data_IF_237782632705
#
_entry.id   IF_237782632705
#
_cell.length_a   1.000
_cell.length_b   1.000
_cell.length_c   1.000
_cell.angle_alpha   90.00
_cell.angle_beta   90.00
_cell.angle_gamma   90.00
#
_symmetry.space_group_name_H-M   'P 1'
#
loop_
_entity.id
_entity.type
_entity.pdbx_description
1 polymer ?
#
# COMPACT_ATOMS: atom_id res chain seq x y z
N UNK A 1 -80.82 6.36 3.87
CA UNK A 1 -81.22 6.73 2.70
C UNK A 1 -80.44 7.84 2.71
N UNK A 2 -79.52 8.15 1.59
CA UNK A 2 -79.33 8.19 0.07
C UNK A 2 -79.36 9.90 -0.18
N UNK A 3 -78.53 10.21 -0.52
CA UNK A 3 -77.28 9.90 -1.86
C UNK A 3 -77.24 11.37 -2.48
N UNK A 4 -76.10 11.97 -2.39
CA UNK A 4 -75.59 12.74 -3.85
C UNK A 4 -74.30 13.18 -3.93
N UNK A 5 -74.00 13.52 -5.05
CA UNK A 5 -73.16 12.11 -6.30
C UNK A 5 -72.23 13.38 -6.62
N UNK A 6 -71.03 12.77 -6.89
CA UNK A 6 -69.95 13.27 -7.94
C UNK A 6 -69.33 14.79 -7.79
N UNK A 7 -68.25 15.12 -7.48
CA UNK A 7 -67.47 16.18 -8.23
C UNK A 7 -65.78 15.73 -8.41
N UNK A 8 -65.55 14.71 -9.35
CA UNK A 8 -64.35 14.69 -9.91
C UNK A 8 -63.51 15.51 -10.17
N UNK A 9 -62.31 15.88 -9.34
CA UNK A 9 -61.13 16.53 -10.27
C UNK A 9 -59.77 15.81 -9.71
N UNK A 10 -59.12 15.07 -10.58
CA UNK A 10 -57.57 14.32 -10.48
C UNK A 10 -56.89 15.25 -10.70
N UNK A 11 -56.38 15.54 -9.95
CA UNK A 11 -54.81 16.48 -10.33
C UNK A 11 -53.96 15.70 -9.32
N UNK A 12 -53.27 15.01 -10.32
CA UNK A 12 -51.70 13.72 -9.87
C UNK A 12 -50.27 15.38 -10.05
N UNK A 13 -49.30 15.00 -8.69
CA UNK A 13 -48.17 15.82 -8.67
C UNK A 13 -47.47 14.82 -8.06
N UNK A 14 -46.69 14.45 -9.00
CA UNK A 14 -45.61 13.82 -8.61
C UNK A 14 -44.60 13.50 -7.48
N UNK A 15 -44.21 12.38 -7.26
CA UNK A 15 -43.17 12.19 -6.47
C UNK A 15 -41.65 12.67 -6.92
N UNK A 16 -40.87 13.54 -6.44
CA UNK A 16 -39.53 13.56 -6.77
C UNK A 16 -39.05 13.38 -5.35
N UNK A 17 -38.51 12.14 -5.13
CA UNK A 17 -37.28 11.48 -4.52
C UNK A 17 -35.81 12.17 -5.18
N UNK A 18 -35.70 13.13 -5.02
CA UNK A 18 -34.66 14.00 -4.88
C UNK A 18 -33.28 13.04 -3.80
N UNK A 19 -33.16 12.07 -4.02
CA UNK A 19 -31.84 10.97 -3.47
C UNK A 19 -30.56 11.42 -4.37
N UNK A 20 -29.94 12.35 -3.81
CA UNK A 20 -28.66 12.78 -3.96
C UNK A 20 -27.74 11.71 -3.68
N UNK A 21 -27.69 10.55 -4.81
CA UNK A 21 -26.40 9.36 -4.94
C UNK A 21 -24.98 10.72 -4.70
N UNK A 22 -24.50 10.84 -3.54
CA UNK A 22 -22.80 11.21 -3.85
C UNK A 22 -22.89 9.68 -4.07
N UNK A 23 -22.35 9.27 -5.28
CA UNK A 23 -20.87 8.61 -5.46
C UNK A 23 -19.91 8.66 -4.66
N UNK A 24 -19.84 8.67 -3.68
CA UNK A 24 -18.41 8.73 -3.10
C UNK A 24 -17.87 7.22 -3.71
N UNK A 25 -16.84 7.10 -4.60
CA UNK A 25 -16.48 6.33 -5.03
C UNK A 25 -15.10 6.13 -4.19
N UNK A 26 -15.40 5.48 -2.92
CA UNK A 26 -14.61 4.90 -1.44
C UNK A 26 -14.31 3.69 -3.05
N UNK A 27 -13.18 4.28 -3.41
CA UNK A 27 -12.12 3.37 -4.12
C UNK A 27 -11.35 2.06 -2.48
N UNK A 28 -11.97 1.51 -2.95
CA UNK A 28 -11.85 0.27 -2.05
C UNK A 28 -10.05 0.34 -2.32
N UNK A 29 -9.30 0.77 -0.54
CA UNK A 29 -8.19 0.23 -0.67
C UNK A 29 -7.42 -1.00 -0.87
N UNK A 30 -6.50 -1.52 -2.18
CA UNK A 30 -6.37 -2.25 -2.47
C UNK A 30 -6.03 -3.37 -1.29
N UNK A 31 -6.28 -4.99 -0.80
CA UNK A 31 -5.97 -5.62 0.03
C UNK A 31 -4.46 -5.71 0.29
N UNK A 32 -3.60 -5.15 -0.69
CA UNK A 32 -2.28 -5.16 -0.21
C UNK A 32 -1.54 -3.53 -0.12
N UNK A 33 -2.00 -2.95 0.15
CA UNK A 33 -1.78 -1.63 0.41
C UNK A 33 -1.16 -1.39 1.44
N UNK A 34 0.18 -0.58 1.51
CA UNK A 34 0.96 -0.73 3.00
C UNK A 34 0.98 1.23 2.87
N UNK A 35 1.50 1.11 3.98
CA UNK A 35 1.47 2.77 4.71
C UNK A 35 2.52 3.82 3.64
N UNK A 36 1.63 4.57 3.03
CA UNK A 36 2.74 5.30 1.63
C UNK A 36 2.95 4.60 0.62
N UNK A 37 2.45 3.60 0.45
CA UNK A 37 1.98 2.69 -0.77
C UNK A 37 0.39 2.46 -0.94
N UNK A 38 0.36 2.94 -2.49
CA UNK A 38 -0.99 2.07 -3.22
C UNK A 38 -0.54 1.37 -4.30
N UNK A 39 -1.66 -0.11 -4.19
CA UNK A 39 -1.50 -0.93 -4.94
C UNK A 39 -2.75 -0.82 -6.15
N UNK A 40 -2.36 -1.56 -7.04
CA UNK A 40 -3.69 -2.17 -7.95
C UNK A 40 -3.01 -3.71 -8.31
N UNK A 41 -3.96 -4.46 -8.97
CA UNK A 41 -4.08 -5.56 -9.43
C UNK A 41 -4.83 -5.38 -11.01
N UNK A 42 -3.87 -5.77 -11.57
CA UNK A 42 -3.75 -6.05 -13.13
C UNK A 42 -3.18 -7.13 -14.06
N UNK A 43 -4.35 -7.71 -14.53
CA UNK A 43 -3.56 -9.25 -15.17
C UNK A 43 -2.65 -9.73 -14.20
N UNK A 44 -3.09 -10.29 -13.03
CA UNK A 44 -2.62 -11.32 -12.44
C UNK A 44 -1.71 -10.71 -11.63
N UNK A 45 -0.90 -9.47 -11.55
CA UNK A 45 0.11 -8.28 -11.48
C UNK A 45 0.41 -7.87 -10.21
N UNK A 46 0.56 -7.07 -9.40
CA UNK A 46 0.85 -6.38 -8.19
C UNK A 46 1.39 -5.04 -8.91
N UNK A 47 0.86 -4.14 -9.25
CA UNK A 47 1.11 -2.68 -9.14
C UNK A 47 1.60 -2.04 -8.25
N UNK A 48 2.61 -1.56 -7.84
CA UNK A 48 2.84 -0.90 -6.35
C UNK A 48 3.53 1.23 -6.82
N UNK A 49 2.74 1.98 -5.93
CA UNK A 49 3.05 3.34 -6.41
C UNK A 49 3.22 3.96 -5.08
N UNK A 50 4.15 4.69 -4.58
CA UNK A 50 3.93 5.85 -3.66
C UNK A 50 2.45 6.37 -3.72
N UNK A 51 1.67 6.49 -2.34
CA UNK A 51 1.12 7.36 -2.65
C UNK A 51 0.42 8.67 -2.59
N UNK A 52 -0.21 9.33 -3.89
CA UNK A 52 -0.56 10.28 -4.57
C UNK A 52 0.97 10.87 -5.13
N UNK A 53 1.47 9.70 -5.79
CA UNK A 53 2.79 10.21 -6.50
C UNK A 53 1.91 10.56 -8.01
N UNK A 54 2.72 10.99 -9.07
CA UNK A 54 2.39 11.96 -10.15
C UNK A 54 2.19 10.34 -11.28
N UNK A 55 2.87 9.55 -11.09
CA UNK A 55 3.06 8.22 -11.56
C UNK A 55 1.38 7.11 -11.54
N UNK A 56 1.34 7.18 -10.17
CA UNK A 56 -0.25 6.66 -9.71
C UNK A 56 -1.15 7.53 -10.42
N UNK A 57 -0.93 8.63 -10.60
CA UNK A 57 -2.02 9.27 -11.28
C UNK A 57 -1.89 9.25 -12.50
N UNK A 58 -1.03 9.18 -13.65
CA UNK A 58 -0.85 8.59 -14.79
C UNK A 58 -0.86 7.65 -14.83
N UNK A 59 -1.00 6.67 -14.53
CA UNK A 59 -1.19 4.96 -14.50
C UNK A 59 -2.73 4.78 -14.47
N UNK A 60 -3.52 5.48 -13.43
CA UNK A 60 -4.85 5.50 -13.48
C UNK A 60 -5.77 6.17 -14.64
N UNK A 61 -4.73 7.08 -15.48
CA UNK A 61 -5.45 7.66 -16.69
C UNK A 61 -4.90 7.03 -17.72
N UNK A 62 -4.02 6.13 -17.71
CA UNK A 62 -3.33 5.98 -19.42
C UNK A 62 -2.73 4.39 -19.35
N UNK A 63 -3.48 3.74 -18.37
CA UNK A 63 -2.94 2.59 -17.62
C UNK A 63 -1.20 2.17 -17.21
N UNK A 64 -0.78 0.71 -17.90
CA UNK A 64 0.64 0.67 -17.98
C UNK A 64 1.76 1.84 -18.01
N UNK A 65 2.64 2.20 -17.75
CA UNK A 65 3.68 2.95 -17.94
C UNK A 65 4.82 2.54 -18.55
N UNK A 66 5.34 3.00 -19.96
CA UNK A 66 6.70 2.94 -20.79
C UNK A 66 7.56 2.38 -20.69
N UNK A 67 7.95 3.23 -19.23
CA UNK A 67 9.19 2.08 -18.01
C UNK A 67 8.76 1.55 -16.63
N UNK A 68 9.03 0.46 -16.81
CA UNK A 68 8.74 -0.37 -15.77
C UNK A 68 9.61 -1.29 -15.17
N UNK A 69 9.62 -1.58 -13.99
CA UNK A 69 10.74 -2.67 -13.36
C UNK A 69 9.72 -3.75 -12.60
N UNK A 70 10.33 -4.88 -13.08
CA UNK A 70 9.58 -5.89 -12.87
C UNK A 70 10.37 -7.02 -11.53
N UNK A 71 9.48 -7.47 -10.48
CA UNK A 71 10.03 -8.63 -9.66
C UNK A 71 9.19 -9.60 -9.40
N UNK A 72 9.55 -10.48 -10.00
CA UNK A 72 8.88 -12.07 -10.42
C UNK A 72 8.40 -12.27 -8.75
N UNK A 73 7.82 -13.01 -8.34
CA UNK A 73 7.31 -13.64 -6.94
C UNK A 73 7.66 -13.04 -6.35
N UNK A 74 8.01 -11.96 -6.11
CA UNK A 74 8.27 -10.60 -4.69
C UNK A 74 6.97 -10.48 -4.06
N UNK A 75 6.28 -10.55 -4.58
CA UNK A 75 4.80 -9.62 -3.85
C UNK A 75 3.77 -10.52 -2.77
N UNK A 76 2.82 -10.50 -2.57
CA UNK A 76 1.73 -11.55 -1.39
C UNK A 76 1.50 -12.57 -2.54
N UNK A 77 1.08 -13.66 -2.06
CA UNK A 77 1.33 -15.06 -2.81
C UNK A 77 1.50 -15.23 -4.21
N UNK A 78 3.00 -15.09 -3.68
CA UNK A 78 4.16 -15.07 -5.26
C UNK A 78 3.97 -14.25 -6.05
N UNK A 79 2.88 -13.25 -6.12
CA UNK A 79 2.19 -12.51 -7.38
C UNK A 79 3.61 -11.32 -7.70
N UNK A 80 3.95 -11.09 -8.61
CA UNK A 80 4.45 -10.29 -9.55
C UNK A 80 4.60 -8.84 -9.13
N UNK A 81 5.73 -8.57 -8.73
CA UNK A 81 5.11 -6.61 -8.38
C UNK A 81 5.83 -6.39 -9.35
N UNK A 82 5.22 -4.84 -9.81
CA UNK A 82 5.62 -3.66 -10.83
C UNK A 82 5.62 -2.91 -10.11
N UNK A 83 6.61 -1.81 -10.52
CA UNK A 83 6.29 -0.26 -10.43
C UNK A 83 7.66 0.83 -11.50
N UNK A 84 7.29 1.93 -11.50
CA UNK A 84 7.75 2.26 -12.41
C UNK A 84 9.23 2.76 -12.07
N UNK A 85 9.98 2.01 -11.26
CA UNK A 85 11.07 2.07 -10.47
C UNK A 85 11.48 1.06 -9.46
N UNK A 86 12.85 0.62 -9.02
CA UNK A 86 13.23 -0.20 -8.25
C UNK A 86 13.20 -0.19 -6.57
N UNK A 87 13.45 1.51 -6.92
CA UNK A 87 13.33 1.80 -5.10
C UNK A 87 11.96 1.72 -4.42
N UNK A 88 11.01 2.05 -5.48
CA UNK A 88 9.59 2.04 -5.41
C UNK A 88 9.26 0.50 -4.95
N UNK A 89 9.62 -0.53 -5.52
CA UNK A 89 9.23 -1.85 -5.53
C UNK A 89 10.17 -1.96 -3.78
N UNK A 90 11.36 -2.13 -3.55
CA UNK A 90 12.09 -2.52 -2.86
C UNK A 90 11.68 -2.31 -1.78
N UNK A 91 11.20 -0.70 -1.52
CA UNK A 91 10.84 0.01 -0.16
C UNK A 91 9.31 -0.80 0.21
N UNK A 92 8.36 -0.78 -0.73
CA UNK A 92 7.00 -1.76 -0.55
C UNK A 92 7.68 -3.45 0.08
N UNK A 93 8.16 -3.92 -0.62
CA UNK A 93 8.32 -5.10 -0.37
C UNK A 93 9.50 -5.53 1.12
N UNK A 94 9.96 -4.69 1.43
CA UNK A 94 10.85 -4.74 2.85
C UNK A 94 9.53 -4.93 4.00
N UNK A 95 9.03 -3.80 3.78
CA UNK A 95 7.38 -3.24 4.92
C UNK A 95 6.80 -4.49 5.48
N UNK A 96 7.44 -4.38 7.09
CA UNK A 96 6.13 -5.46 7.64
C UNK A 96 5.54 -4.61 8.68
N UNK A 97 4.69 -5.58 9.18
CA UNK A 97 4.23 -4.79 10.56
C UNK A 97 4.47 -4.94 11.74
N UNK A 98 4.87 -3.89 12.50
CA UNK A 98 5.75 -4.11 13.95
C UNK A 98 6.93 -3.48 13.75
N UNK A 99 7.69 -4.03 12.18
CA UNK A 99 8.74 -3.26 11.88
C UNK A 99 8.97 -1.84 11.39
N UNK A 100 10.16 -1.18 11.73
CA UNK A 100 10.67 0.17 10.52
C UNK A 100 11.42 -0.12 10.07
N UNK A 101 11.48 -0.25 8.44
CA UNK A 101 12.30 -0.21 7.54
C UNK A 101 13.27 0.83 6.58
N UNK A 102 14.87 0.73 6.20
CA UNK A 102 15.07 2.42 6.03
C UNK A 102 16.30 1.23 4.50
N UNK A 103 15.93 1.62 3.71
CA UNK A 103 16.82 0.77 3.05
C UNK A 103 18.19 2.15 2.34
N UNK A 104 19.47 1.96 2.85
CA UNK A 104 20.49 2.60 3.16
C UNK A 104 21.90 2.06 2.51
N UNK A 105 22.49 2.29 1.11
CA UNK A 105 23.64 2.05 0.47
C UNK A 105 23.41 0.33 0.16
N UNK A 106 22.15 0.25 -0.27
CA UNK A 106 21.60 -1.28 -0.59
C UNK A 106 21.64 -2.23 0.49
N UNK A 107 21.36 -1.29 1.35
CA UNK A 107 21.63 -2.53 2.83
C UNK A 107 20.12 -2.21 3.23
N UNK A 108 19.62 -3.13 3.77
CA UNK A 108 17.93 -2.87 4.96
C UNK A 108 18.69 -2.93 6.11
N UNK A 109 18.17 -1.83 6.84
CA UNK A 109 18.11 -1.53 8.16
C UNK A 109 16.30 -2.03 9.03
N UNK A 110 16.51 -2.80 9.87
CA UNK A 110 15.46 -3.08 10.37
C UNK A 110 15.61 -2.64 11.90
N UNK A 111 14.43 -2.15 12.21
CA UNK A 111 14.03 -2.03 13.60
C UNK A 111 12.76 -2.22 14.26
N UNK A 112 12.25 -2.92 15.36
CA UNK A 112 11.00 -3.01 16.05
C UNK A 112 10.43 -0.83 16.12
N UNK A 113 8.99 -1.39 15.55
CA UNK A 113 8.20 0.10 15.22
C UNK A 113 8.07 0.56 16.72
N UNK A 114 8.73 1.79 16.97
CA UNK A 114 8.60 2.84 17.77
C UNK A 114 9.49 2.50 18.88
N UNK A 115 10.77 1.91 18.53
CA UNK A 115 11.63 1.77 19.31
C UNK A 115 12.76 2.60 20.02
N UNK A 116 13.83 2.48 20.52
CA UNK A 116 14.77 3.66 20.91
C UNK A 116 15.38 3.60 20.06
N UNK A 117 15.90 2.24 19.32
CA UNK A 117 16.84 2.38 18.60
C UNK A 117 16.15 3.20 16.88
N UNK A 118 15.26 2.77 16.73
CA UNK A 118 14.59 3.43 15.44
C UNK A 118 14.91 4.79 15.56
N UNK A 119 14.59 5.45 16.95
CA UNK A 119 14.40 6.87 16.72
C UNK A 119 16.20 7.40 17.06
N UNK A 120 16.99 6.35 17.96
CA UNK A 120 18.12 6.98 17.90
C UNK A 120 18.67 6.56 16.21
N UNK A 121 18.36 6.00 15.42
CA UNK A 121 18.87 5.67 14.06
C UNK A 121 18.34 6.83 13.05
N UNK A 122 17.01 6.72 13.38
CA UNK A 122 16.48 8.06 13.00
C UNK A 122 17.66 10.02 12.96
N UNK A 123 18.05 10.08 14.32
CA UNK A 123 18.64 11.27 14.50
C UNK A 123 20.37 11.17 14.48
N UNK A 124 20.84 9.95 14.07
CA UNK A 124 22.14 10.22 13.71
C UNK A 124 22.72 9.03 13.46
N UNK A 125 22.20 7.94 12.48
CA UNK A 125 22.18 7.23 11.55
C UNK A 125 22.54 5.62 11.92
N UNK A 126 23.64 5.30 11.44
CA UNK A 126 23.87 4.07 12.00
C UNK A 126 24.77 3.68 13.76
N UNK A 127 23.74 3.01 13.99
CA UNK A 127 23.83 3.12 15.85
C UNK A 127 25.39 1.63 16.29
N UNK A 128 26.08 2.63 16.68
CA UNK A 128 27.47 2.03 17.58
C UNK A 128 27.18 0.32 17.87
N UNK A 129 26.24 -0.54 17.64
CA UNK A 129 26.69 -1.86 18.09
C UNK A 129 25.40 -2.01 16.88
N UNK A 130 25.61 -2.82 15.78
CA UNK A 130 24.66 -3.90 14.50
C UNK A 130 25.10 -5.28 14.54
N UNK A 131 23.78 -5.58 14.01
CA UNK A 131 24.00 -7.10 13.61
C UNK A 131 24.18 -7.23 12.07
N UNK A 132 24.90 -7.35 11.42
CA UNK A 132 25.01 -8.00 9.63
C UNK A 132 24.47 -9.27 9.34
N UNK A 133 23.70 -9.55 8.60
CA UNK A 133 23.43 -10.69 7.90
C UNK A 133 23.48 -10.42 6.33
N UNK A 134 24.42 -11.04 5.63
CA UNK A 134 25.03 -11.21 3.99
C UNK A 134 23.29 -11.98 3.84
N UNK A 135 22.98 -11.48 2.48
CA UNK A 135 21.93 -11.32 1.72
C UNK A 135 20.70 -12.54 2.28
N UNK A 136 20.62 -12.32 3.36
CA UNK A 136 19.56 -12.96 4.54
C UNK A 136 18.17 -12.37 4.27
N UNK A 137 17.78 -10.86 3.64
CA UNK A 137 16.90 -10.24 2.97
C UNK A 137 16.07 -10.47 2.17
N UNK A 138 14.78 -9.73 1.50
CA UNK A 138 13.98 -10.15 0.74
C UNK A 138 14.52 -9.42 -1.09
N UNK A 139 14.67 -10.86 -1.58
CA UNK A 139 15.80 -10.52 -2.53
C UNK A 139 17.17 -10.82 -2.67
N UNK A 140 17.25 -11.56 -1.37
CA UNK A 140 19.30 -11.49 -1.00
C UNK A 140 19.90 -10.13 -0.93
N UNK A 141 19.12 -9.30 0.21
CA UNK A 141 19.50 -7.89 0.68
C UNK A 141 19.99 -7.81 1.55
N UNK A 142 21.26 -7.75 2.15
CA UNK A 142 22.05 -7.50 3.27
C UNK A 142 20.74 -6.79 4.36
N UNK A 143 20.53 -7.41 5.45
CA UNK A 143 20.05 -7.15 6.76
C UNK A 143 20.99 -6.40 7.65
N UNK A 144 20.71 -5.40 8.14
CA UNK A 144 21.05 -4.67 9.54
C UNK A 144 20.29 -4.47 10.42
N UNK A 145 20.63 -4.58 11.71
CA UNK A 145 19.44 -4.26 12.62
C UNK A 145 20.49 -3.81 14.28
N UNK A 146 20.01 -3.45 15.02
CA UNK A 146 20.51 -3.40 16.34
C UNK A 146 20.86 -4.33 17.13
N UNK A 147 20.42 -5.60 16.87
CA UNK A 147 20.25 -6.73 17.83
C UNK A 147 19.80 -8.19 16.46
N UNK A 148 20.33 -9.20 16.96
CA UNK A 148 19.97 -9.83 16.21
C UNK A 148 18.52 -10.98 15.94
N UNK A 149 18.34 -10.24 17.08
CA UNK A 149 16.46 -11.21 17.50
C UNK A 149 15.50 -10.60 16.68
N UNK A 150 15.99 -9.49 16.34
CA UNK A 150 14.95 -8.01 15.39
C UNK A 150 15.14 -8.52 13.93
N UNK A 151 16.24 -9.09 13.49
CA UNK A 151 16.72 -9.64 12.46
C UNK A 151 15.64 -11.26 11.99
N UNK A 152 15.98 -12.08 13.02
CA UNK A 152 14.54 -13.41 13.15
C UNK A 152 13.66 -12.90 13.19
N UNK A 153 13.17 -11.85 14.09
CA UNK A 153 11.60 -11.85 14.22
C UNK A 153 11.38 -11.09 12.77
N UNK A 154 12.34 -10.20 12.19
CA UNK A 154 11.97 -9.63 11.26
C UNK A 154 11.82 -10.58 9.51
N UNK A 155 12.35 -11.87 9.75
CA UNK A 155 12.46 -12.70 8.53
C UNK A 155 10.83 -13.73 8.95
N UNK A 156 10.93 -13.88 10.50
CA UNK A 156 9.66 -15.06 10.49
C UNK A 156 8.58 -14.30 10.49
N UNK A 157 8.04 -12.85 10.30
CA UNK A 157 7.19 -11.98 9.91
C UNK A 157 6.69 -12.19 8.46
N UNK A 158 4.95 -12.41 8.19
CA UNK A 158 4.17 -12.45 6.89
C UNK A 158 4.26 -10.91 6.36
#
# INVERSE_FOLDING_TARGET
MSLFRNMAMALSLGVLVAGCATADSHKMSSPYDKPGFTTMVEDGRLWVFKTGSKELADFQKKGEPAKQVTRIAAGPNRMTVKSTDSATIDAYIVQKAGFETKIEDGRLWVFKSGSKEWAAFEKSGEPAKQVTRIAAGPGGMTIKSSDSKVIDEYLAAK
#
